data_IF_319188477488
#
_entry.id   IF_319188477488
#
_cell.length_a   1.000
_cell.length_b   1.000
_cell.length_c   1.000
_cell.angle_alpha   90.00
_cell.angle_beta   90.00
_cell.angle_gamma   90.00
#
_symmetry.space_group_name_H-M   'P 1'
#
loop_
_entity.id
_entity.type
_entity.pdbx_description
1 polymer ?
#
# COMPACT_ATOMS: atom_id res chain seq x y z
N UNK A 1 -35.40 -23.54 12.27
CA UNK A 1 -34.63 -22.00 11.87
C UNK A 1 -33.83 -21.91 11.30
N UNK A 2 -33.73 -20.82 9.86
CA UNK A 2 -33.02 -20.79 9.23
C UNK A 2 -30.99 -20.11 10.24
N UNK A 3 -30.48 -20.93 10.41
CA UNK A 3 -28.91 -20.63 10.62
C UNK A 3 -28.25 -19.36 10.20
N UNK A 4 -28.92 -18.54 10.44
CA UNK A 4 -28.23 -17.28 9.73
C UNK A 4 -26.63 -17.37 10.21
N UNK A 5 -25.44 -16.63 9.01
CA UNK A 5 -24.40 -17.53 8.73
C UNK A 5 -22.84 -16.83 9.20
N UNK A 6 -21.75 -17.42 9.65
CA UNK A 6 -20.85 -16.33 10.11
C UNK A 6 -20.42 -15.38 9.17
N UNK A 7 -20.35 -14.12 10.21
CA UNK A 7 -20.50 -12.63 9.81
C UNK A 7 -19.43 -13.00 8.54
N UNK A 8 -18.16 -13.71 8.81
CA UNK A 8 -17.40 -12.97 7.16
C UNK A 8 -17.87 -13.66 5.77
N UNK A 9 -18.16 -14.38 5.90
CA UNK A 9 -19.40 -15.02 4.50
C UNK A 9 -20.26 -14.38 3.95
N UNK A 10 -21.29 -12.90 4.62
CA UNK A 10 -21.64 -12.28 3.65
C UNK A 10 -21.55 -12.14 2.93
N UNK A 11 -21.73 -11.72 1.59
CA UNK A 11 -20.75 -11.10 0.35
C UNK A 11 -21.34 -9.96 0.93
N UNK A 12 -20.43 -8.77 0.78
CA UNK A 12 -20.28 -7.95 1.04
C UNK A 12 -21.28 -7.07 0.34
N UNK A 13 -22.35 -6.49 0.48
CA UNK A 13 -23.35 -5.66 -0.16
C UNK A 13 -22.42 -4.33 -1.08
N UNK A 14 -22.32 -4.42 -2.47
CA UNK A 14 -22.26 -2.72 -3.18
C UNK A 14 -21.62 -1.80 -2.02
N UNK A 15 -20.35 -1.31 -3.11
CA UNK A 15 -19.72 -0.60 -2.87
C UNK A 15 -18.07 -0.52 -2.07
N UNK A 16 -17.96 -1.85 -1.68
CA UNK A 16 -16.64 -1.77 -0.84
C UNK A 16 -15.81 -1.64 -2.33
N UNK A 17 -14.92 -0.96 -1.98
CA UNK A 17 -13.33 -0.75 -3.06
C UNK A 17 -12.65 -2.32 -3.17
N UNK A 18 -12.25 -2.87 -3.73
CA UNK A 18 -11.16 -4.02 -3.56
C UNK A 18 -9.95 -4.14 -2.75
N UNK A 19 -9.63 -2.97 -3.13
CA UNK A 19 -8.69 -2.33 -2.53
C UNK A 19 -9.02 -0.67 -2.04
N UNK A 20 -9.53 -0.85 -0.67
CA UNK A 20 -9.72 0.58 0.12
C UNK A 20 -8.35 1.19 0.57
N UNK A 21 -7.19 0.36 1.23
CA UNK A 21 -5.86 1.00 1.27
C UNK A 21 -5.00 0.38 0.50
N UNK A 22 -4.10 1.32 -0.21
CA UNK A 22 -2.75 0.85 -0.81
C UNK A 22 -1.57 0.96 -0.69
N UNK A 23 -0.60 0.18 -0.13
CA UNK A 23 0.33 0.60 0.35
C UNK A 23 1.40 0.50 -0.60
N UNK A 24 2.48 1.70 -0.65
CA UNK A 24 3.71 1.49 -1.37
C UNK A 24 4.96 1.75 -1.19
N UNK A 25 5.90 0.64 -1.04
CA UNK A 25 7.12 1.10 -0.28
C UNK A 25 7.90 1.20 -1.20
N UNK A 26 9.13 2.45 -1.17
CA UNK A 26 9.78 3.69 -1.81
C UNK A 26 11.36 3.78 -1.51
N UNK A 27 11.72 3.64 -2.24
CA UNK A 27 13.05 3.07 -2.20
C UNK A 27 14.39 4.49 -2.87
N UNK A 28 13.97 5.29 -3.49
CA UNK A 28 14.59 6.20 -4.45
C UNK A 28 15.02 5.66 -5.54
N UNK A 29 14.98 3.96 -6.08
CA UNK A 29 15.04 3.68 -7.27
C UNK A 29 13.85 4.03 -8.14
N UNK A 30 14.18 3.85 -9.48
CA UNK A 30 13.23 4.22 -10.94
C UNK A 30 12.10 3.41 -10.62
N UNK A 31 12.95 1.50 -10.22
CA UNK A 31 11.23 1.22 -9.44
C UNK A 31 10.35 1.41 -8.61
N UNK A 32 10.33 2.21 -7.54
CA UNK A 32 10.03 2.40 -7.08
C UNK A 32 8.78 3.64 -7.19
N UNK A 33 9.54 4.42 -7.88
CA UNK A 33 9.31 5.53 -9.15
C UNK A 33 8.09 5.03 -9.82
N UNK A 34 8.04 3.89 -10.75
CA UNK A 34 7.31 3.25 -11.29
C UNK A 34 6.29 2.53 -10.50
N UNK A 35 6.43 2.21 -9.35
CA UNK A 35 5.57 1.81 -8.88
C UNK A 35 4.73 2.58 -7.83
N UNK A 36 5.35 4.00 -8.13
CA UNK A 36 4.31 5.52 -6.92
C UNK A 36 3.21 5.15 -8.10
N UNK A 37 3.51 5.60 -9.42
CA UNK A 37 2.67 6.15 -10.82
C UNK A 37 1.68 4.75 -11.36
N UNK A 38 1.81 3.26 -10.71
CA UNK A 38 0.99 2.09 -10.94
C UNK A 38 0.34 2.61 -9.81
N UNK A 39 0.19 2.60 -8.37
CA UNK A 39 -0.28 2.59 -7.38
C UNK A 39 -1.62 3.88 -7.33
N UNK A 40 -1.04 4.88 -7.92
CA UNK A 40 -1.46 6.47 -8.11
C UNK A 40 -3.06 5.88 -9.02
N UNK A 41 -2.40 4.98 -10.28
CA UNK A 41 -3.55 5.08 -11.06
C UNK A 41 -4.41 3.71 -10.36
N UNK A 42 -4.19 2.96 -9.32
CA UNK A 42 -5.39 1.99 -8.75
C UNK A 42 -5.76 2.71 -7.97
N UNK A 43 -4.94 3.73 -6.89
CA UNK A 43 -6.10 4.10 -6.27
C UNK A 43 -7.06 5.10 -6.31
N UNK A 44 -6.42 5.74 -7.68
CA UNK A 44 -7.89 6.14 -8.56
C UNK A 44 -8.93 6.18 -9.35
N UNK A 45 -8.52 4.31 -9.77
CA UNK A 45 -9.68 3.59 -10.25
C UNK A 45 -10.41 2.79 -9.46
N UNK A 46 -10.14 2.87 -7.79
CA UNK A 46 -10.38 2.13 -7.17
C UNK A 46 -11.34 3.02 -5.95
N UNK A 47 -11.16 4.57 -5.83
CA UNK A 47 -11.10 5.26 -5.05
C UNK A 47 -10.43 4.97 -3.41
N UNK A 48 -9.39 4.74 -3.21
CA UNK A 48 -8.46 3.81 -2.44
C UNK A 48 -8.12 5.17 -2.02
N UNK A 49 -7.27 5.09 -0.31
CA UNK A 49 -6.36 5.49 0.11
C UNK A 49 -5.02 5.22 0.11
N UNK A 50 -4.40 5.92 -0.62
CA UNK A 50 -2.72 5.32 -0.70
C UNK A 50 -2.08 6.06 0.07
N UNK A 51 -0.87 5.20 0.49
CA UNK A 51 0.13 5.55 1.54
C UNK A 51 1.38 5.06 1.55
N UNK A 52 2.16 6.01 0.97
CA UNK A 52 3.96 5.74 0.20
C UNK A 52 4.41 5.57 1.79
N UNK A 53 5.53 4.06 1.72
CA UNK A 53 5.93 4.42 2.96
C UNK A 53 7.95 4.44 2.49
N UNK A 54 9.04 5.53 2.64
CA UNK A 54 10.47 5.35 2.56
C UNK A 54 10.86 5.13 3.46
N UNK A 55 11.81 3.87 3.72
CA UNK A 55 12.72 3.28 4.69
C UNK A 55 13.55 3.97 4.76
N UNK A 56 14.38 4.65 5.61
CA UNK A 56 15.68 5.03 5.71
C UNK A 56 17.02 3.95 5.53
N UNK A 57 17.47 3.45 4.71
CA UNK A 57 18.50 1.85 4.32
C UNK A 57 19.70 2.75 5.89
N UNK A 58 19.48 2.85 7.07
CA UNK A 58 20.55 3.21 8.46
C UNK A 58 22.17 2.07 7.54
N UNK A 59 22.05 1.19 7.11
CA UNK A 59 23.38 0.89 6.57
C UNK A 59 24.08 1.54 5.16
N UNK A 60 23.34 2.10 4.78
CA UNK A 60 23.85 2.83 3.10
C UNK A 60 24.59 4.59 4.09
N UNK A 61 23.99 4.58 5.07
CA UNK A 61 24.48 5.98 5.88
C UNK A 61 25.46 5.40 7.35
N UNK A 62 25.74 4.64 7.19
CA UNK A 62 26.63 3.67 8.37
C UNK A 62 28.06 3.94 7.70
N UNK A 63 28.84 4.00 6.11
CA UNK A 63 29.91 4.76 5.78
C UNK A 63 29.97 6.06 6.15
N UNK A 64 29.03 6.95 5.84
CA UNK A 64 28.69 8.52 5.81
C UNK A 64 28.65 8.78 7.37
N UNK A 65 28.16 8.20 8.47
CA UNK A 65 28.23 8.85 9.93
C UNK A 65 28.95 8.33 10.60
N UNK A 66 30.19 7.45 9.84
CA UNK A 66 31.34 6.90 10.76
C UNK A 66 32.72 7.88 9.93
N UNK A 67 32.75 8.58 8.96
CA UNK A 67 33.21 9.70 8.07
C UNK A 67 33.27 11.12 8.66
N UNK A 68 31.36 11.17 9.04
CA UNK A 68 32.18 13.01 10.70
C UNK A 68 32.77 12.33 11.69
#
# INVERSE_FOLDING_TARGET
>A
MPTNPPLHWRRRTGTEQMYSNIYVALDNSEHSDAASTVALDMAAAFGSRLIGMHVYAARMHDYRFKQM
#
